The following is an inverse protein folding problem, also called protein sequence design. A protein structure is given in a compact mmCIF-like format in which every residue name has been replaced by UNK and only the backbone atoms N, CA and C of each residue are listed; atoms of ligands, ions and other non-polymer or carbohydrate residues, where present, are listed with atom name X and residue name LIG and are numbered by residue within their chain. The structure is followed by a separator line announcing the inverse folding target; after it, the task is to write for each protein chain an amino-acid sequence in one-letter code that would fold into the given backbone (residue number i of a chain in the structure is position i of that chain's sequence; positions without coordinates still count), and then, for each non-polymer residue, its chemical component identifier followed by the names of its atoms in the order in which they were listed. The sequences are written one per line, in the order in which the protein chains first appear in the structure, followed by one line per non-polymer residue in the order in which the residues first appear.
data_IF_437631091961
#
_entry.id   IF_437631091961
#
_cell.length_a   1.000
_cell.length_b   1.000
_cell.length_c   1.000
_cell.angle_alpha   90.00
_cell.angle_beta   90.00
_cell.angle_gamma   90.00
#
_symmetry.space_group_name_H-M   'P 1'
#
loop_
_entity.id
_entity.type
_entity.pdbx_description
1 polymer ?
#
# COMPACT_ATOMS: atom_id res chain seq x y z
N UNK A 1 2.81 -25.17 -30.20
CA UNK A 1 3.00 -25.10 -28.95
C UNK A 1 2.57 -23.93 -28.02
N UNK A 2 1.25 -23.89 -27.39
CA UNK A 2 0.87 -22.03 -26.69
C UNK A 2 1.56 -22.56 -25.38
N UNK A 3 1.77 -21.32 -24.62
CA UNK A 3 2.83 -21.16 -23.59
C UNK A 3 1.57 -21.47 -22.43
N UNK A 4 1.75 -21.99 -21.44
CA UNK A 4 0.69 -22.42 -20.30
C UNK A 4 0.44 -21.36 -19.28
N UNK A 5 1.67 -19.95 -19.16
CA UNK A 5 1.72 -18.93 -18.45
C UNK A 5 0.74 -18.13 -18.78
N UNK A 6 0.55 -17.41 -17.39
CA UNK A 6 -0.33 -16.26 -17.00
C UNK A 6 -0.16 -15.66 -16.13
N UNK A 7 -0.63 -14.64 -16.13
CA UNK A 7 -0.45 -13.15 -15.79
C UNK A 7 -0.89 -13.20 -14.11
N UNK A 8 -0.02 -12.63 -13.19
CA UNK A 8 0.08 -12.15 -12.13
C UNK A 8 0.13 -11.13 -11.39
N UNK A 9 -0.77 -10.30 -10.60
CA UNK A 9 -0.71 -9.20 -10.60
C UNK A 9 -1.18 -8.70 -9.49
N UNK A 10 -0.16 -7.95 -8.41
CA UNK A 10 -0.40 -7.16 -7.56
C UNK A 10 -0.37 -5.55 -7.51
N UNK A 11 -0.97 -5.12 -6.30
CA UNK A 11 -0.62 -3.33 -6.50
C UNK A 11 -1.03 -3.22 -4.75
N UNK A 12 -0.44 -2.21 -4.41
CA UNK A 12 -0.35 -1.98 -3.01
C UNK A 12 -0.59 -0.21 -2.87
N UNK A 13 -1.50 -0.24 -2.23
CA UNK A 13 -2.42 1.34 -2.57
C UNK A 13 -2.30 2.39 -1.28
N UNK A 14 -2.45 3.19 -1.44
CA UNK A 14 -2.76 4.46 0.19
C UNK A 14 -4.42 4.72 -0.38
N UNK A 15 -5.34 5.30 0.22
CA UNK A 15 -6.21 5.84 0.13
C UNK A 15 -6.51 7.07 0.61
N UNK A 16 -6.34 8.53 0.75
CA UNK A 16 -6.35 9.18 1.48
C UNK A 16 -8.11 9.36 1.79
N UNK A 17 -8.94 9.20 2.96
CA UNK A 17 -10.45 9.34 3.43
C UNK A 17 -10.58 10.03 4.56
N UNK A 18 -8.82 11.03 4.46
CA UNK A 18 -8.86 12.03 6.00
C UNK A 18 -9.56 13.09 5.47
N UNK A 19 -9.86 14.29 6.16
CA UNK A 19 -10.13 15.91 5.49
C UNK A 19 -9.14 16.32 5.70
N UNK A 20 -7.49 15.85 5.74
CA UNK A 20 -6.26 16.44 5.73
C UNK A 20 -5.08 16.23 4.68
N UNK A 21 -4.93 16.93 4.01
CA UNK A 21 -3.97 16.78 2.83
C UNK A 21 -2.17 16.74 3.78
N UNK A 22 -1.59 15.73 3.19
CA UNK A 22 -0.36 15.29 4.09
C UNK A 22 0.91 15.12 3.19
N UNK A 23 2.65 14.71 3.67
CA UNK A 23 3.57 14.00 2.94
C UNK A 23 3.54 13.00 3.48
N UNK A 24 3.68 12.06 2.79
CA UNK A 24 4.32 10.91 2.64
C UNK A 24 5.83 11.10 2.44
N UNK A 25 6.42 11.00 3.45
CA UNK A 25 7.86 10.48 2.89
C UNK A 25 8.64 8.82 3.02
N UNK A 26 9.42 8.61 1.98
CA UNK A 26 9.65 7.30 2.22
C UNK A 26 10.62 7.49 1.30
N UNK A 27 11.72 6.01 1.82
CA UNK A 27 13.20 5.89 1.10
C UNK A 27 12.58 4.41 0.51
N UNK A 28 13.05 3.99 -0.54
CA UNK A 28 13.37 2.82 -1.41
C UNK A 28 12.06 2.57 -2.07
N UNK A 29 11.03 3.25 -2.51
CA UNK A 29 9.90 2.50 -2.77
C UNK A 29 9.93 3.26 -4.65
N UNK A 30 11.04 3.75 -4.98
CA UNK A 30 11.35 4.52 -5.99
C UNK A 30 12.98 4.78 -6.08
N UNK A 31 13.79 3.67 -5.92
CA UNK A 31 15.56 3.94 -5.38
C UNK A 31 15.52 4.92 -4.91
N UNK A 32 14.90 6.13 -4.47
CA UNK A 32 15.25 7.70 -3.65
C UNK A 32 14.43 7.44 -2.76
N UNK A 33 14.83 8.59 -1.91
CA UNK A 33 13.72 9.48 -0.97
C UNK A 33 12.83 10.13 -1.57
N UNK A 34 11.59 9.96 -1.48
CA UNK A 34 10.48 10.64 -2.03
C UNK A 34 9.45 10.66 -1.24
N UNK A 35 9.30 12.13 -1.27
CA UNK A 35 8.08 12.77 -1.06
C UNK A 35 6.89 13.13 -1.48
N UNK A 36 5.76 12.41 -1.24
CA UNK A 36 4.17 12.44 -1.97
C UNK A 36 3.54 13.24 -1.46
N UNK A 37 2.88 14.40 -1.54
CA UNK A 37 1.69 15.26 -1.22
C UNK A 37 0.26 14.33 -1.79
N UNK A 38 -0.19 14.43 -0.68
CA UNK A 38 -1.76 13.10 -0.98
C UNK A 38 -2.62 14.02 -0.01
N UNK A 39 -3.88 14.44 -1.00
CA UNK A 39 -4.90 15.20 -1.07
C UNK A 39 -6.22 14.37 -0.25
N UNK A 40 -6.89 14.95 0.18
CA UNK A 40 -8.19 14.24 0.53
C UNK A 40 -8.99 13.78 -0.90
N UNK A 41 -9.25 12.50 -0.59
CA UNK A 41 -9.82 11.63 -1.68
C UNK A 41 -8.96 10.67 -2.81
N UNK A 42 -7.74 11.53 -2.54
CA UNK A 42 -6.24 11.04 -3.20
C UNK A 42 -6.28 9.53 -3.33
N UNK A 43 -5.55 8.72 -4.12
CA UNK A 43 -5.65 7.35 -4.14
C UNK A 43 -3.82 7.20 -4.79
N UNK A 44 -2.79 6.95 -3.91
CA UNK A 44 -1.71 6.95 -4.52
C UNK A 44 -1.12 5.42 -4.91
N UNK A 45 -0.74 4.65 -5.68
CA UNK A 45 -0.09 3.77 -5.94
C UNK A 45 1.54 3.29 -5.61
N UNK A 46 1.70 2.80 -4.16
CA UNK A 46 2.88 2.47 -4.01
C UNK A 46 3.55 1.68 -4.58
N UNK A 47 3.10 0.18 -4.63
CA UNK A 47 3.77 -0.84 -6.08
C UNK A 47 2.34 -1.50 -6.72
N UNK A 48 2.99 -1.43 -8.02
CA UNK A 48 2.42 -2.34 -9.11
C UNK A 48 3.41 -3.67 -9.37
N UNK A 49 3.31 -4.72 -9.11
CA UNK A 49 3.94 -5.64 -9.92
C UNK A 49 2.98 -6.85 -11.08
N UNK A 50 3.86 -7.07 -11.57
CA UNK A 50 3.44 -8.26 -12.84
C UNK A 50 4.53 -9.21 -12.55
N UNK A 51 4.03 -10.61 -12.80
CA UNK A 51 4.54 -11.79 -13.43
C UNK A 51 4.21 -12.73 -13.86
N UNK A 52 4.97 -13.35 -14.50
CA UNK A 52 4.27 -14.51 -15.67
C UNK A 52 4.58 -15.62 -15.07
N UNK A 53 3.90 -16.54 -14.91
CA UNK A 53 4.02 -18.00 -14.70
C UNK A 53 3.07 -18.74 -14.89
N UNK A 54 3.60 -20.35 -14.35
CA UNK A 54 2.38 -20.91 -13.82
C UNK A 54 1.77 -21.09 -12.21
N UNK A 55 0.25 -21.53 -12.10
CA UNK A 55 -0.19 -21.07 -11.03
C UNK A 55 0.50 -22.29 -9.97
N UNK A 56 0.83 -21.76 -8.72
CA UNK A 56 0.89 -22.80 -7.69
C UNK A 56 -1.10 -22.90 -7.46
N UNK A 57 -1.67 -24.25 -6.93
CA UNK A 57 -2.77 -24.18 -6.22
C UNK A 57 -3.17 -23.74 -5.01
N UNK A 58 -2.34 -22.94 -4.32
CA UNK A 58 -2.25 -22.47 -3.27
C UNK A 58 -1.00 -21.84 -2.39
N UNK A 59 -0.53 -20.13 -2.72
CA UNK A 59 -0.28 -19.76 -2.08
C UNK A 59 1.75 -19.65 -1.98
N UNK A 60 2.60 -18.71 -1.36
CA UNK A 60 1.41 -16.82 -0.89
C UNK A 60 1.17 -15.95 -1.10
N UNK A 61 0.35 -15.39 -1.24
CA UNK A 61 -0.19 -14.01 -1.17
C UNK A 61 1.13 -13.02 -0.80
N UNK A 62 1.35 -12.12 -1.61
CA UNK A 62 2.47 -11.58 -1.26
C UNK A 62 1.71 -10.45 0.23
N UNK A 63 2.02 -10.57 1.22
CA UNK A 63 1.95 -9.30 2.36
C UNK A 63 1.90 -8.60 1.98
N UNK A 64 0.16 -7.66 2.43
CA UNK A 64 -0.45 -6.16 2.18
C UNK A 64 0.53 -5.34 3.42
N UNK A 65 0.66 -5.80 4.27
CA UNK A 65 1.29 -4.82 4.74
C UNK A 65 3.33 -4.10 4.39
N UNK A 66 3.71 -2.90 4.70
CA UNK A 66 4.93 -2.28 4.21
C UNK A 66 6.09 -3.12 5.21
N UNK A 67 6.73 -3.57 4.10
CA UNK A 67 8.29 -4.01 5.00
C UNK A 67 9.04 -3.31 6.08
N UNK A 68 9.20 -4.08 7.50
CA UNK A 68 10.37 -3.12 8.46
C UNK A 68 11.14 -2.15 8.14
N UNK A 69 11.79 -2.47 7.17
CA UNK A 69 13.03 -2.32 6.48
C UNK A 69 12.69 -0.64 5.81
N UNK A 70 11.64 -0.69 5.49
CA UNK A 70 11.58 0.41 4.64
C UNK A 70 10.76 1.47 5.89
N UNK A 71 11.39 2.65 5.38
CA UNK A 71 10.94 3.96 6.43
C UNK A 71 9.73 4.64 5.72
N UNK A 72 8.44 4.40 6.70
CA UNK A 72 7.46 5.89 5.87
C UNK A 72 6.82 6.14 7.15
N UNK A 73 7.04 7.65 6.93
CA UNK A 73 6.59 8.65 7.56
C UNK A 73 5.57 9.88 7.12
N UNK A 74 4.26 10.04 7.97
CA UNK A 74 3.42 11.08 7.43
C UNK A 74 3.76 12.35 7.79
N UNK A 75 3.88 13.42 7.29
CA UNK A 75 3.76 14.42 8.04
C UNK A 75 2.85 15.38 7.51
N UNK A 76 1.68 16.13 8.58
CA UNK A 76 0.95 16.66 8.91
C UNK A 76 0.49 17.30 9.98
N UNK A 77 0.43 19.03 9.20
CA UNK A 77 1.04 20.20 10.04
C UNK A 77 -0.36 19.92 11.45
N UNK A 78 0.16 20.06 12.85
CA UNK A 78 -0.41 20.27 13.95
C UNK A 78 -1.15 18.93 14.06
N UNK A 79 -0.89 18.29 13.81
CA UNK A 79 -1.00 16.35 14.13
C UNK A 79 -0.18 15.36 14.01
N UNK A 80 -0.44 14.01 14.71
CA UNK A 80 0.83 13.24 14.42
C UNK A 80 -0.18 12.16 14.01
N UNK A 81 0.62 11.17 13.21
CA UNK A 81 -0.18 10.56 12.54
C UNK A 81 0.02 9.07 13.15
N UNK A 82 -0.94 8.32 13.60
CA UNK A 82 -0.77 7.10 14.58
C UNK A 82 -1.25 6.19 14.05
N UNK A 83 -1.16 5.98 12.09
CA UNK A 83 -1.63 4.58 12.11
C UNK A 83 -0.93 3.71 11.66
N UNK A 84 -0.58 2.37 11.12
CA UNK A 84 0.27 1.69 10.85
C UNK A 84 0.88 0.56 10.18
N UNK A 85 1.44 1.16 9.04
CA UNK A 85 1.90 0.34 7.46
C UNK A 85 2.24 -0.59 7.73
N UNK A 86 2.76 -1.11 9.16
CA UNK A 86 3.68 -2.56 9.16
C UNK A 86 2.67 -3.33 9.71
N UNK A 87 1.80 -3.29 10.05
CA UNK A 87 0.65 -3.96 10.10
C UNK A 87 -0.38 -4.48 9.43
N UNK A 88 -0.22 -6.15 9.30
CA UNK A 88 -1.19 -6.49 8.10
C UNK A 88 -2.38 -6.85 8.36
N UNK A 89 -3.33 -6.49 9.69
CA UNK A 89 -4.57 -6.37 9.91
C UNK A 89 -4.64 -4.93 9.34
N UNK A 90 -4.11 -3.96 9.59
CA UNK A 90 -4.54 -2.54 8.96
C UNK A 90 -5.27 -2.81 7.28
N UNK A 91 -4.61 -3.89 6.84
CA UNK A 91 -4.64 -3.57 5.36
C UNK A 91 -5.97 -4.60 5.04
N UNK A 92 -6.68 -3.75 3.49
CA UNK A 92 -7.79 -4.75 3.02
C UNK A 92 -7.20 -4.98 2.00
N UNK A 93 -7.07 -6.50 2.36
CA UNK A 93 -6.94 -7.63 0.82
C UNK A 93 -8.01 -7.78 0.08
N UNK A 94 -8.03 -7.71 -0.92
CA UNK A 94 -8.91 -8.56 -1.97
C UNK A 94 -8.34 -8.98 -2.63
N UNK A 95 -7.95 -10.70 -2.57
CA UNK A 95 -7.27 -11.64 -3.84
C UNK A 95 -8.84 -12.10 -4.87
N UNK A 96 -8.35 -12.05 -6.03
CA UNK A 96 -9.67 -12.64 -7.10
C UNK A 96 -8.19 -13.99 -7.52
N UNK A 97 -8.49 -15.04 -7.25
CA UNK A 97 -8.04 -16.28 -7.57
C UNK A 97 -8.31 -16.99 -8.95
N UNK A 98 -7.58 -17.48 -9.95
CA UNK A 98 -7.76 -17.73 -10.97
C UNK A 98 -6.04 -18.39 -11.78
N UNK A 99 -6.58 -18.79 -13.16
CA UNK A 99 -5.61 -19.11 -13.96
C UNK A 99 -4.55 -17.04 -13.88
N UNK A 100 -5.11 -16.11 -14.50
CA UNK A 100 -4.40 -14.89 -13.98
C UNK A 100 -4.85 -14.36 -12.62
N UNK A 101 -4.32 -14.47 -11.74
CA UNK A 101 -4.20 -13.61 -10.29
C UNK A 101 -4.17 -12.10 -10.30
N UNK A 102 -5.28 -11.72 -8.93
CA UNK A 102 -4.86 -10.04 -8.93
C UNK A 102 -5.09 -9.95 -7.78
N UNK A 103 -4.29 -9.48 -6.60
CA UNK A 103 -4.02 -8.97 -5.14
C UNK A 103 -4.00 -7.39 -5.08
N UNK A 104 -4.94 -7.50 -4.27
CA UNK A 104 -5.12 -5.61 -4.36
C UNK A 104 -5.30 -5.37 -2.75
N UNK A 105 -4.12 -4.67 -2.17
CA UNK A 105 -3.96 -4.08 -1.03
C UNK A 105 -4.08 -2.89 -1.03
N UNK A 106 -4.77 -2.57 0.05
CA UNK A 106 -5.54 -0.91 0.33
C UNK A 106 -5.46 -1.08 1.18
N UNK A 107 -4.34 0.10 1.72
CA UNK A 107 -4.33 1.29 3.20
C UNK A 107 -5.59 2.27 3.33
N UNK A 108 -6.29 2.69 3.98
CA UNK A 108 -6.96 3.75 4.43
C UNK A 108 -6.95 4.46 5.35
N UNK A 109 -6.45 5.84 5.18
CA UNK A 109 -6.09 6.86 6.33
C UNK A 109 -6.91 7.66 6.60
N UNK A 110 -7.87 7.24 7.88
CA UNK A 110 -8.53 7.81 8.35
C UNK A 110 -8.73 9.38 9.03
N UNK A 111 -9.64 10.21 9.76
CA UNK A 111 -9.66 11.40 10.41
C UNK A 111 -8.79 10.35 11.78
N UNK A 112 -9.28 9.45 12.32
CA UNK A 112 -8.82 8.55 13.47
C UNK A 112 -7.15 8.72 13.69
N UNK A 113 -6.61 8.65 12.54
CA UNK A 113 -4.97 8.37 12.47
C UNK A 113 -4.39 9.86 12.61
N UNK A 114 -5.34 10.54 12.85
CA UNK A 114 -4.52 12.02 13.15
C UNK A 114 -4.68 12.71 14.39
N UNK A 115 -3.68 12.98 15.45
CA UNK A 115 -4.28 12.82 16.49
C UNK A 115 -3.71 14.68 16.68
N UNK A 116 -4.09 15.73 17.26
CA UNK A 116 -3.68 16.90 17.36
C UNK A 116 -2.18 16.82 18.79
N UNK A 117 -1.28 17.37 17.96
CA UNK A 117 0.17 17.98 18.72
C UNK A 117 -0.06 18.61 20.06
N UNK A 118 -0.49 18.12 21.34
CA UNK A 118 -0.35 18.86 22.06
C UNK A 118 0.74 19.35 22.89
N UNK A 119 0.49 20.82 22.30
CA UNK A 119 2.35 21.75 23.07
C UNK A 119 2.16 22.04 24.16
#
# INVERSE_FOLDING_TARGET
MSSCETTHTQSKIILNNSDYSFELHTINFYENDSVIYISPEQLVYLSSFQKLGNHPNSLPTIPCSIHQDIEFNIICDGYVFTGDFYDEYNWEENFDPGRASHQHCRFTINNDHFQLLDF
#
